data_IF_960535740547
#
_entry.id   IF_960535740547
#
_cell.length_a   1.000
_cell.length_b   1.000
_cell.length_c   1.000
_cell.angle_alpha   90.00
_cell.angle_beta   90.00
_cell.angle_gamma   90.00
#
_symmetry.space_group_name_H-M   'P 1'
#
loop_
_entity.id
_entity.type
_entity.pdbx_description
1 polymer ?
#
# COMPACT_ATOMS: atom_id res chain seq x y z
N UNK A 1 -75.10 14.59 19.00
CA UNK A 1 -74.66 13.71 17.39
C UNK A 1 -74.01 15.21 16.72
N UNK A 2 -72.85 15.00 16.31
CA UNK A 2 -72.13 14.60 15.34
C UNK A 2 -70.77 13.34 15.18
N UNK A 3 -71.32 12.65 13.88
CA UNK A 3 -70.44 11.20 13.21
C UNK A 3 -69.88 12.19 11.79
N UNK A 4 -68.48 12.32 11.63
CA UNK A 4 -67.72 11.28 11.12
C UNK A 4 -66.51 11.85 10.97
N UNK A 5 -65.66 10.09 11.57
CA UNK A 5 -64.21 10.21 11.18
C UNK A 5 -64.19 10.48 10.13
N UNK A 6 -62.50 10.89 9.45
CA UNK A 6 -62.27 10.98 7.98
C UNK A 6 -60.62 11.36 8.50
N UNK A 7 -59.70 10.12 9.04
CA UNK A 7 -58.86 9.84 8.19
C UNK A 7 -57.83 9.51 7.07
N UNK A 8 -57.33 10.25 7.02
CA UNK A 8 -56.20 9.71 5.42
C UNK A 8 -54.85 10.05 5.46
N UNK A 9 -54.42 9.10 6.62
CA UNK A 9 -53.02 8.86 6.81
C UNK A 9 -52.43 8.17 5.62
N UNK A 10 -52.29 8.85 4.29
CA UNK A 10 -51.21 8.27 3.44
C UNK A 10 -49.83 8.28 3.80
N UNK A 11 -49.81 7.21 4.47
CA UNK A 11 -48.08 6.59 4.58
C UNK A 11 -48.07 5.71 3.28
N UNK A 12 -47.02 6.59 2.36
CA UNK A 12 -46.69 6.19 1.34
C UNK A 12 -44.98 5.85 1.50
N UNK A 13 -44.40 5.14 2.62
CA UNK A 13 -43.35 4.21 3.09
C UNK A 13 -43.18 3.02 1.45
N UNK A 14 -42.59 3.90 0.72
CA UNK A 14 -41.68 3.37 -0.60
C UNK A 14 -40.71 2.45 -0.16
N UNK A 15 -40.79 0.96 0.18
CA UNK A 15 -39.44 0.25 0.45
C UNK A 15 -38.79 0.65 -0.80
N UNK A 16 -37.37 1.78 -0.15
CA UNK A 16 -36.28 1.86 -0.86
C UNK A 16 -35.64 0.25 -1.16
N UNK A 17 -35.70 -0.27 -1.80
CA UNK A 17 -35.15 -1.54 -2.30
C UNK A 17 -33.77 -1.16 -2.26
N UNK A 18 -32.53 -0.87 -1.58
CA UNK A 18 -31.55 -0.87 -1.86
C UNK A 18 -31.26 -1.73 -2.58
N UNK A 19 -30.57 -1.65 -3.63
CA UNK A 19 -29.60 -2.51 -4.57
C UNK A 19 -28.92 -2.78 -4.00
N UNK A 20 -28.32 -4.32 -3.83
CA UNK A 20 -27.04 -4.58 -3.41
C UNK A 20 -26.08 -3.67 -3.86
N UNK A 21 -25.27 -3.11 -2.86
CA UNK A 21 -24.32 -2.44 -3.42
C UNK A 21 -22.96 -2.75 -3.60
N UNK A 22 -22.78 -2.33 -4.82
CA UNK A 22 -21.36 -3.92 -5.53
C UNK A 22 -20.37 -3.18 -4.62
N UNK A 23 -19.23 -4.14 -4.15
CA UNK A 23 -18.20 -3.47 -4.11
C UNK A 23 -17.33 -3.12 -4.66
N UNK A 24 -16.47 -2.15 -4.36
CA UNK A 24 -15.21 -1.18 -4.97
C UNK A 24 -14.77 -2.23 -6.02
N UNK A 25 -14.19 -3.37 -5.20
CA UNK A 25 -13.37 -4.63 -6.41
C UNK A 25 -14.20 -4.96 -7.47
N UNK A 26 -15.52 -5.28 -7.31
CA UNK A 26 -16.54 -5.40 -8.80
C UNK A 26 -16.15 -4.65 -9.69
N UNK A 27 -17.04 -3.89 -8.72
CA UNK A 27 -17.19 -2.05 -10.10
C UNK A 27 -15.21 -2.12 -10.85
N UNK A 28 -14.46 -1.98 -9.52
CA UNK A 28 -12.91 -2.00 -10.52
C UNK A 28 -12.80 -3.08 -11.61
N UNK A 29 -12.99 -4.65 -11.61
CA UNK A 29 -12.71 -5.34 -12.54
C UNK A 29 -13.93 -5.32 -13.25
N UNK A 30 -15.22 -5.31 -13.17
CA UNK A 30 -16.38 -4.67 -14.33
C UNK A 30 -15.90 -4.09 -15.33
N UNK A 31 -15.23 -2.63 -14.82
CA UNK A 31 -14.99 -1.02 -15.38
C UNK A 31 -13.61 -1.18 -15.52
N UNK A 32 -12.68 -2.44 -15.80
CA UNK A 32 -11.13 -1.99 -15.49
C UNK A 32 -11.10 -1.46 -17.10
N UNK A 33 -11.89 -1.86 -18.09
CA UNK A 33 -11.62 -1.48 -19.46
C UNK A 33 -11.73 0.55 -19.76
N UNK A 34 -12.93 0.73 -18.91
CA UNK A 34 -13.06 2.08 -19.11
C UNK A 34 -11.98 2.98 -17.82
N UNK A 35 -11.00 2.23 -17.12
CA UNK A 35 -10.11 2.80 -16.44
C UNK A 35 -9.26 3.41 -17.45
N UNK A 36 -9.28 4.97 -17.07
CA UNK A 36 -8.39 5.70 -18.26
C UNK A 36 -6.80 5.22 -17.96
N UNK A 37 -6.31 4.73 -19.40
CA UNK A 37 -5.08 4.23 -19.40
C UNK A 37 -3.67 5.47 -19.61
N UNK A 38 -4.53 6.57 -19.21
CA UNK A 38 -3.56 7.63 -18.33
C UNK A 38 -2.29 7.26 -17.12
N UNK A 39 -1.71 6.96 -18.40
CA UNK A 39 -0.27 6.37 -18.03
C UNK A 39 0.04 5.35 -16.81
N UNK A 40 -0.15 3.89 -17.28
CA UNK A 40 0.90 3.22 -17.35
C UNK A 40 2.07 3.68 -17.88
N UNK A 41 2.92 4.20 -17.46
CA UNK A 41 4.35 4.04 -18.52
C UNK A 41 4.50 2.65 -17.71
N UNK A 42 4.82 2.00 -18.66
CA UNK A 42 5.22 0.27 -18.33
C UNK A 42 6.49 0.33 -17.64
N UNK A 43 6.15 -0.66 -16.41
CA UNK A 43 7.11 -0.90 -15.55
C UNK A 43 8.53 -1.07 -16.59
N UNK A 44 9.26 0.35 -16.78
CA UNK A 44 10.14 0.75 -17.47
C UNK A 44 11.65 0.81 -15.98
N UNK A 45 11.21 0.23 -15.00
CA UNK A 45 12.87 -0.07 -14.20
C UNK A 45 13.63 -1.16 -14.24
N UNK A 46 12.99 -1.75 -15.59
CA UNK A 46 13.78 -2.50 -16.02
C UNK A 46 14.70 -1.97 -17.67
N UNK A 47 14.34 -1.26 -17.63
CA UNK A 47 15.11 -0.67 -19.70
C UNK A 47 15.90 0.24 -19.15
N UNK A 48 16.69 0.75 -18.20
CA UNK A 48 17.97 1.64 -18.01
C UNK A 48 19.21 0.36 -17.97
N UNK A 49 20.45 1.10 -18.54
CA UNK A 49 21.30 0.03 -18.51
C UNK A 49 22.12 0.26 -17.31
N UNK A 50 22.67 -1.22 -17.13
CA UNK A 50 23.52 -1.23 -15.69
C UNK A 50 24.01 -0.10 -14.81
N UNK A 51 24.84 0.69 -15.69
CA UNK A 51 25.31 1.79 -15.35
C UNK A 51 25.01 3.24 -15.30
N UNK A 52 23.31 3.23 -15.52
CA UNK A 52 22.64 4.05 -15.04
C UNK A 52 22.36 4.36 -13.45
N UNK A 53 22.35 5.80 -12.89
CA UNK A 53 22.15 6.12 -11.34
C UNK A 53 20.94 5.23 -11.11
N UNK A 54 20.75 5.04 -9.81
CA UNK A 54 19.48 4.85 -9.06
C UNK A 54 19.14 6.27 -8.91
N UNK A 55 17.83 6.73 -9.91
CA UNK A 55 16.76 7.48 -9.54
C UNK A 55 15.76 6.90 -9.47
N UNK A 56 14.59 7.65 -8.15
CA UNK A 56 13.33 7.49 -8.00
C UNK A 56 12.76 7.65 -9.38
N UNK A 57 11.97 6.76 -10.11
CA UNK A 57 10.83 6.71 -11.20
C UNK A 57 10.10 7.98 -10.53
N UNK A 58 9.91 8.96 -12.02
CA UNK A 58 9.34 10.50 -11.70
C UNK A 58 7.84 9.94 -10.68
N UNK A 59 7.80 11.29 -9.42
CA UNK A 59 6.89 10.67 -8.53
C UNK A 59 5.77 10.61 -8.96
N UNK A 60 5.04 9.10 -9.64
CA UNK A 60 3.85 8.87 -9.21
C UNK A 60 3.02 9.34 -8.29
N UNK A 61 2.58 10.39 -8.37
CA UNK A 61 1.18 11.10 -7.07
C UNK A 61 -0.08 9.76 -6.33
N UNK A 62 0.47 9.03 -6.08
CA UNK A 62 -0.33 7.91 -5.89
C UNK A 62 -1.65 8.64 -5.09
N UNK A 63 -1.08 9.62 -4.19
CA UNK A 63 -1.96 10.44 -3.33
C UNK A 63 -3.29 10.55 -3.93
N UNK A 64 -2.97 11.71 -5.44
CA UNK A 64 -3.84 12.01 -6.46
C UNK A 64 -4.60 10.60 -6.95
N UNK A 65 -3.78 10.00 -7.36
CA UNK A 65 -4.38 8.96 -8.39
C UNK A 65 -5.57 8.02 -7.37
N UNK A 66 -4.94 7.46 -6.16
CA UNK A 66 -5.77 6.72 -5.21
C UNK A 66 -7.17 7.83 -4.64
N UNK A 67 -7.21 8.84 -4.77
CA UNK A 67 -8.04 10.07 -4.55
C UNK A 67 -9.24 9.41 -5.42
N UNK A 68 -9.03 10.29 -6.93
CA UNK A 68 -9.36 9.76 -7.75
C UNK A 68 -10.05 8.65 -8.40
N UNK A 69 -9.34 7.15 -8.11
CA UNK A 69 -9.68 6.14 -8.07
C UNK A 69 -10.99 5.28 -6.95
N UNK A 70 -10.93 6.26 -5.74
CA UNK A 70 -11.84 6.30 -4.85
C UNK A 70 -13.28 7.15 -5.89
N UNK A 71 -12.88 8.14 -6.11
CA UNK A 71 -14.23 9.04 -5.91
C UNK A 71 -15.06 8.73 -7.21
N UNK A 72 -14.17 8.32 -8.37
CA UNK A 72 -15.02 7.35 -9.46
C UNK A 72 -15.11 6.05 -9.20
N UNK A 73 -14.92 5.00 -8.00
CA UNK A 73 -15.34 3.94 -8.08
C UNK A 73 -16.88 4.26 -7.40
N UNK A 74 -17.08 5.32 -5.86
CA UNK A 74 -18.14 5.70 -5.51
C UNK A 74 -18.98 6.38 -6.67
N UNK A 75 -18.70 7.13 -7.73
CA UNK A 75 -19.40 7.49 -8.90
C UNK A 75 -20.15 6.29 -9.18
N UNK A 76 -19.16 5.13 -9.37
CA UNK A 76 -19.79 4.15 -10.04
C UNK A 76 -20.72 3.65 -8.91
N UNK A 77 -21.29 3.63 -8.17
CA UNK A 77 -22.18 3.02 -6.87
C UNK A 77 -21.69 1.95 -6.21
N UNK A 78 -20.20 1.69 -5.99
CA UNK A 78 -19.27 1.31 -5.08
C UNK A 78 -19.71 1.06 -3.21
N UNK A 79 -20.16 0.45 -2.79
CA UNK A 79 -20.20 0.39 -1.30
C UNK A 79 -19.23 1.60 -0.55
N UNK A 80 -19.21 2.44 -0.03
CA UNK A 80 -18.41 3.24 0.57
C UNK A 80 -17.33 2.12 1.84
N UNK A 81 -17.61 1.18 2.52
CA UNK A 81 -17.03 0.70 3.38
C UNK A 81 -15.98 -0.42 2.70
N UNK A 82 -16.09 -0.30 1.17
CA UNK A 82 -15.65 -1.60 0.28
C UNK A 82 -14.20 -0.60 -0.07
N UNK A 83 -14.35 0.24 -0.39
CA UNK A 83 -12.83 1.28 -0.63
C UNK A 83 -12.50 2.00 0.24
N UNK A 84 -11.24 2.10 1.00
CA UNK A 84 -10.83 3.18 2.01
C UNK A 84 -9.19 3.38 1.38
N UNK A 85 -8.63 4.75 2.13
CA UNK A 85 -7.33 4.73 1.83
C UNK A 85 -6.51 4.49 2.85
N UNK A 86 -5.36 4.03 2.22
CA UNK A 86 -4.35 4.02 3.38
C UNK A 86 -4.13 4.35 4.38
N UNK A 87 -4.09 5.85 4.33
CA UNK A 87 -4.18 7.05 5.17
C UNK A 87 -5.40 6.72 6.35
N UNK A 88 -6.55 6.25 6.05
CA UNK A 88 -7.35 5.82 6.83
C UNK A 88 -7.48 4.21 7.51
N UNK A 89 -6.63 3.74 7.40
CA UNK A 89 -6.13 2.28 7.98
C UNK A 89 -6.34 2.31 9.52
N UNK A 90 -5.32 3.69 10.03
CA UNK A 90 -6.13 4.06 11.94
C UNK A 90 -6.95 3.48 11.94
N UNK A 91 -7.75 4.24 11.45
CA UNK A 91 -9.41 4.02 11.70
C UNK A 91 -9.61 2.68 12.30
N UNK A 92 -9.22 1.73 11.35
CA UNK A 92 -9.78 0.66 11.80
C UNK A 92 -9.03 -0.31 12.44
N UNK A 93 -7.43 0.05 12.95
CA UNK A 93 -6.39 -0.55 14.09
C UNK A 93 -6.96 -0.26 15.82
N UNK A 94 -7.15 -1.51 16.13
CA UNK A 94 -7.02 -1.05 17.44
C UNK A 94 -5.28 -0.12 18.10
N UNK A 95 -5.25 0.65 19.06
CA UNK A 95 -4.82 1.02 20.01
C UNK A 95 -3.52 0.16 20.00
N UNK A 96 -2.47 0.38 19.95
CA UNK A 96 -1.30 -0.74 20.33
C UNK A 96 -1.36 -0.94 22.49
N UNK A 97 -1.53 -2.04 22.99
CA UNK A 97 -1.90 -2.04 24.12
C UNK A 97 -0.62 -1.47 25.01
N UNK A 98 -0.65 -1.47 26.16
CA UNK A 98 0.26 -0.94 26.89
C UNK A 98 1.17 -2.68 27.11
N UNK A 99 2.46 -2.65 27.08
CA UNK A 99 3.47 -3.98 27.21
C UNK A 99 3.19 -5.07 26.35
N UNK A 100 2.34 -4.55 24.83
CA UNK A 100 2.34 -5.10 24.10
C UNK A 100 3.70 -5.23 23.03
N UNK A 101 4.02 -6.40 22.60
CA UNK A 101 5.27 -6.37 21.78
C UNK A 101 5.60 -5.93 20.30
N UNK A 102 6.11 -5.55 19.70
CA UNK A 102 5.99 -5.30 18.20
C UNK A 102 5.64 -6.23 17.70
N UNK A 103 5.87 -7.51 17.74
CA UNK A 103 5.32 -8.36 16.83
C UNK A 103 3.98 -9.34 17.06
N UNK A 104 3.51 -8.87 18.43
CA UNK A 104 2.07 -9.09 18.77
C UNK A 104 1.14 -8.32 17.80
N UNK A 105 1.80 -6.87 17.80
CA UNK A 105 0.72 -5.51 17.53
C UNK A 105 1.14 -5.76 15.44
N UNK A 106 2.23 -6.40 15.30
CA UNK A 106 2.12 -6.63 13.79
C UNK A 106 1.51 -7.65 13.62
N UNK A 107 1.08 -8.79 14.14
CA UNK A 107 0.40 -9.83 13.73
C UNK A 107 -1.11 -9.59 13.76
N UNK A 108 -1.43 -8.56 15.12
CA UNK A 108 -3.14 -8.06 14.82
C UNK A 108 -3.19 -7.34 13.94
N UNK A 109 -2.33 -6.41 13.61
CA UNK A 109 -2.20 -5.66 11.87
C UNK A 109 -2.63 -6.33 10.93
N UNK A 110 -1.60 -7.29 10.58
CA UNK A 110 -1.89 -8.26 9.34
C UNK A 110 -3.36 -9.30 9.28
N UNK A 111 -3.89 -9.59 10.54
CA UNK A 111 -5.06 -10.05 10.50
C UNK A 111 -6.46 -9.49 10.31
N UNK A 112 -6.26 -8.05 10.67
CA UNK A 112 -7.03 -6.97 10.59
C UNK A 112 -7.41 -6.87 8.58
N UNK A 113 -5.95 -6.27 8.54
CA UNK A 113 -5.68 -6.25 6.77
C UNK A 113 -5.99 -7.27 5.71
N UNK A 114 -5.99 -8.31 6.73
CA UNK A 114 -6.35 -9.55 5.45
C UNK A 114 -7.91 -9.46 5.70
N UNK A 115 -8.30 -9.40 6.77
CA UNK A 115 -10.07 -9.57 6.95
C UNK A 115 -10.50 -8.76 6.26
N UNK A 116 -10.20 -7.30 6.47
CA UNK A 116 -10.30 -6.63 5.28
C UNK A 116 -10.20 -7.05 3.58
N UNK A 117 -9.48 -7.52 2.77
CA UNK A 117 -9.08 -7.91 1.86
C UNK A 117 -9.99 -9.10 1.64
N UNK A 118 -10.33 -9.89 2.53
CA UNK A 118 -10.81 -11.34 2.31
C UNK A 118 -12.72 -10.81 2.17
N UNK A 119 -13.00 -9.64 2.68
CA UNK A 119 -14.64 -9.16 2.28
C UNK A 119 -14.66 -8.23 1.09
N UNK A 120 -13.61 -7.78 0.37
CA UNK A 120 -13.47 -7.16 -0.89
C UNK A 120 -13.26 -5.75 -0.80
N UNK A 121 -12.54 -5.38 0.60
CA UNK A 121 -11.96 -4.24 0.42
C UNK A 121 -10.64 -4.05 -0.46
N UNK A 122 -11.30 -3.23 -0.75
CA UNK A 122 -9.46 -2.33 -1.61
C UNK A 122 -8.91 -1.76 -0.80
N UNK A 123 -8.34 -1.68 -0.56
CA UNK A 123 -6.96 -0.64 0.14
C UNK A 123 -5.93 0.49 -0.85
N UNK A 124 -6.45 1.49 -1.00
CA UNK A 124 -5.84 2.76 -1.78
C UNK A 124 -4.20 3.23 -1.33
N UNK A 125 -3.09 2.99 -1.82
CA UNK A 125 -2.61 3.60 -1.47
C UNK A 125 -2.01 5.24 -1.97
N UNK A 126 -2.85 5.97 -0.48
CA UNK A 126 -2.67 7.41 -0.66
C UNK A 126 -1.61 7.98 0.09
N UNK A 127 -0.64 7.46 0.85
CA UNK A 127 0.30 7.63 1.32
C UNK A 127 1.76 8.36 0.84
N UNK A 128 1.89 7.46 -0.44
CA UNK A 128 3.18 7.51 -1.12
C UNK A 128 2.83 8.01 -2.36
N UNK A 129 3.90 9.10 -2.67
CA UNK A 129 4.10 9.59 -3.81
C UNK A 129 5.19 9.14 -5.21
N UNK A 130 5.60 8.26 -4.82
CA UNK A 130 6.54 7.59 -5.95
C UNK A 130 6.17 5.88 -5.73
N UNK A 131 7.29 5.13 -6.71
CA UNK A 131 7.47 4.24 -6.40
C UNK A 131 8.29 4.05 -5.72
N UNK A 132 8.36 4.01 -4.81
CA UNK A 132 9.43 3.29 -3.76
C UNK A 132 10.14 1.94 -3.98
N UNK A 133 11.11 2.29 -4.50
CA UNK A 133 11.47 0.80 -4.79
C UNK A 133 12.76 1.05 -3.02
N UNK A 134 12.29 -0.53 -2.91
CA UNK A 134 13.17 -0.59 -1.28
C UNK A 134 14.66 0.06 -1.54
N UNK A 135 15.44 1.08 -0.29
CA UNK A 135 16.83 1.17 -0.98
C UNK A 135 17.66 1.02 0.28
N UNK A 136 16.27 0.77 1.34
CA UNK A 136 17.56 0.55 2.66
C UNK A 136 17.44 -1.46 3.00
N UNK A 137 18.29 -2.04 3.45
CA UNK A 137 18.54 -3.14 3.27
C UNK A 137 19.06 -3.77 5.01
N UNK A 138 18.48 -4.10 5.60
CA UNK A 138 18.75 -4.42 6.61
C UNK A 138 19.81 -5.79 7.33
N UNK A 139 20.24 -6.09 7.15
CA UNK A 139 21.07 -7.50 7.66
C UNK A 139 20.56 -8.31 9.54
N UNK A 140 20.78 -9.22 9.61
CA UNK A 140 20.50 -9.56 11.11
C UNK A 140 21.58 -9.47 11.94
N UNK A 141 22.77 -9.49 11.95
CA UNK A 141 23.47 -9.05 12.63
C UNK A 141 23.76 -7.28 12.45
N UNK A 142 22.44 -6.59 12.42
CA UNK A 142 22.38 -5.34 12.83
C UNK A 142 22.88 -4.13 11.66
N UNK A 143 23.84 -4.96 10.50
CA UNK A 143 24.38 -3.92 9.07
C UNK A 143 23.08 -3.38 8.92
N UNK A 144 23.24 -2.17 8.22
CA UNK A 144 22.33 -1.58 7.14
C UNK A 144 22.93 -1.01 5.94
N UNK A 145 22.38 -1.22 4.86
CA UNK A 145 22.64 -1.01 3.60
C UNK A 145 21.96 -0.39 2.66
N UNK A 146 22.14 1.43 2.01
CA UNK A 146 21.42 2.58 1.26
C UNK A 146 21.95 2.06 -0.18
N UNK A 147 21.01 1.46 -1.05
CA UNK A 147 21.82 1.60 -2.59
C UNK A 147 20.62 3.12 -3.25
N UNK A 148 19.44 3.67 -2.34
CA UNK A 148 19.10 4.73 -2.61
C UNK A 148 19.22 6.01 -3.82
N UNK A 149 18.42 6.75 -4.20
CA UNK A 149 18.69 8.11 -5.35
C UNK A 149 19.98 8.28 -4.16
N UNK A 150 21.13 9.09 -5.09
CA UNK A 150 22.27 9.60 -4.11
C UNK A 150 23.16 8.48 -3.05
N UNK A 151 22.71 7.83 -2.87
CA UNK A 151 24.15 6.52 -2.39
C UNK A 151 25.03 6.36 -3.29
N UNK A 152 24.99 7.07 -5.05
CA UNK A 152 26.31 6.31 -6.10
C UNK A 152 25.96 4.76 -6.52
N UNK A 153 25.29 4.40 -5.76
CA UNK A 153 24.76 3.20 -6.71
C UNK A 153 23.62 3.44 -7.73
N UNK A 154 24.34 2.30 -8.73
CA UNK A 154 23.88 2.06 -10.21
C UNK A 154 22.64 1.20 -9.61
N UNK A 155 21.81 0.90 -11.28
CA UNK A 155 21.05 0.36 -11.19
C UNK A 155 21.45 -1.07 -11.42
N UNK A 156 22.83 -1.66 -11.81
CA UNK A 156 23.53 -2.59 -11.79
C UNK A 156 23.89 -3.32 -10.36
N UNK A 157 24.47 -2.16 -9.71
CA UNK A 157 24.97 -2.17 -8.35
C UNK A 157 23.43 -3.14 -7.60
N UNK A 158 22.16 -2.51 -7.91
CA UNK A 158 21.31 -2.71 -7.08
C UNK A 158 20.80 -3.88 -7.25
N UNK A 159 20.82 -4.68 -8.48
CA UNK A 159 20.62 -6.13 -9.20
C UNK A 159 21.15 -7.06 -8.60
N UNK A 160 22.15 -6.83 -8.60
CA UNK A 160 23.81 -7.42 -8.27
C UNK A 160 23.57 -7.71 -6.05
N UNK A 161 23.18 -6.61 -6.08
CA UNK A 161 23.28 -6.50 -4.30
C UNK A 161 21.96 -6.98 -4.12
N UNK A 162 20.89 -7.14 -4.72
CA UNK A 162 19.31 -7.58 -4.15
C UNK A 162 19.69 -8.92 -4.68
N UNK A 163 20.12 -9.97 -5.61
CA UNK A 163 20.49 -11.07 -5.77
C UNK A 163 21.35 -11.31 -4.61
N UNK A 164 22.69 -10.80 -4.25
CA UNK A 164 23.34 -11.36 -3.06
C UNK A 164 22.28 -11.10 -1.75
N UNK A 165 21.76 -10.37 -1.64
CA UNK A 165 21.50 -9.92 -0.44
C UNK A 165 19.78 -10.93 -0.25
N UNK A 166 19.48 -11.75 -0.87
CA UNK A 166 18.46 -12.59 -1.31
C UNK A 166 19.10 -13.96 -0.84
N UNK A 167 20.22 -14.42 -1.06
CA UNK A 167 20.91 -15.53 -0.96
C UNK A 167 21.14 -15.47 0.29
N UNK A 168 21.73 -14.38 1.03
CA UNK A 168 22.33 -14.19 2.33
C UNK A 168 20.92 -14.44 3.33
N UNK A 169 19.90 -13.96 2.96
CA UNK A 169 18.79 -13.59 3.95
C UNK A 169 18.28 -15.18 4.20
N UNK A 170 18.05 -15.75 3.15
CA UNK A 170 17.06 -16.93 2.86
C UNK A 170 18.02 -18.53 3.05
N UNK A 171 19.80 -17.87 3.28
CA UNK A 171 20.59 -19.30 3.74
C UNK A 171 20.73 -19.22 5.32
N UNK A 172 20.38 -17.49 6.10
CA UNK A 172 20.38 -17.52 7.31
C UNK A 172 21.56 -18.21 8.17
N UNK A 173 22.70 -18.18 7.91
CA UNK A 173 24.27 -18.72 7.97
C UNK A 173 25.04 -17.20 8.20
N UNK A 174 26.00 -17.27 9.13
CA UNK A 174 26.94 -16.78 8.65
C UNK A 174 27.50 -16.46 7.56
N UNK A 175 27.38 -15.13 7.02
CA UNK A 175 27.72 -14.17 5.82
C UNK A 175 29.04 -13.42 5.68
N UNK A 176 29.84 -13.50 4.21
CA UNK A 176 30.87 -12.65 4.41
C UNK A 176 29.93 -11.26 3.70
N UNK A 177 30.33 -9.63 4.07
CA UNK A 177 30.13 -9.15 2.98
C UNK A 177 31.14 -8.86 1.86
N UNK A 178 30.89 -8.68 0.38
CA UNK A 178 31.76 -8.54 -0.12
C UNK A 178 31.79 -6.82 -0.24
N UNK A 179 33.37 -6.84 -0.54
CA UNK A 179 33.92 -5.42 -0.39
C UNK A 179 33.07 -4.28 -1.39
N UNK A 180 32.54 -4.91 -2.38
CA UNK A 180 32.04 -4.14 -3.47
C UNK A 180 30.28 -3.56 -2.94
N UNK A 181 30.52 -3.84 -1.90
CA UNK A 181 28.98 -3.85 -0.79
C UNK A 181 28.98 -2.85 0.44
N UNK A 182 30.31 -2.97 1.21
CA UNK A 182 30.73 -2.05 1.79
C UNK A 182 30.59 -0.64 1.89
N UNK A 183 30.74 0.08 0.35
CA UNK A 183 30.34 1.25 0.28
C UNK A 183 29.03 2.06 0.20
N UNK A 184 28.42 0.83 0.56
CA UNK A 184 26.79 1.43 0.72
C UNK A 184 26.28 0.97 2.35
N UNK A 185 27.15 0.64 3.12
CA UNK A 185 26.94 0.43 4.23
C UNK A 185 26.82 1.78 4.93
N UNK A 186 25.50 1.50 6.39
CA UNK A 186 25.06 3.30 6.71
C UNK A 186 26.32 2.71 7.70
N UNK A 187 26.99 3.91 8.30
CA UNK A 187 27.70 4.14 9.93
C UNK A 187 26.35 3.63 10.60
N UNK A 188 27.34 2.71 11.57
CA UNK A 188 26.24 2.28 12.88
C UNK A 188 26.34 3.16 13.85
N UNK A 189 25.01 3.98 14.01
CA UNK A 189 24.94 5.10 14.66
C UNK A 189 24.98 4.83 16.08
N UNK A 190 26.14 5.21 17.06
CA UNK A 190 26.51 4.36 18.57
C UNK A 190 25.94 5.37 19.47
N UNK A 191 24.48 4.85 19.40
CA UNK A 191 23.61 5.59 20.94
C UNK A 191 24.53 5.78 21.49
N UNK A 192 24.48 7.14 22.16
CA UNK A 192 25.63 7.75 23.10
C UNK A 192 24.52 7.44 24.38
N UNK A 193 24.60 7.09 25.49
CA UNK A 193 24.09 6.71 26.47
C UNK A 193 23.88 8.33 27.25
#
# INVERSE_FOLDING_TARGET
MPSAQDTINTDSGSPSVSLPKKSAREISEQYSHMRSTEERPEDNYMLGGDEEPMVYSTPRDYATSARRERDWLLSMGADPDSVILESELCNYMPPRRAGESAGEYSKQYVEILNGMIRNGTMILNDQTTADVVASGFGTRDGRRFDLGPGSGATKGDFRAFTQWFGEVYESGEAYEVPERWLRFEEPQQRVQD
#
